data_IF_625344973997
#
_entry.id   IF_625344973997
#
_cell.length_a   1.000
_cell.length_b   1.000
_cell.length_c   1.000
_cell.angle_alpha   90.00
_cell.angle_beta   90.00
_cell.angle_gamma   90.00
#
_symmetry.space_group_name_H-M   'P 1'
#
loop_
_entity.id
_entity.type
_entity.pdbx_description
1 polymer ?
#
# COMPACT_ATOMS: atom_id res chain seq x y z
N UNK A 1 12.32 -5.91 -33.19
CA UNK A 1 11.66 -5.75 -32.02
C UNK A 1 12.24 -6.89 -31.66
N UNK A 2 13.20 -6.84 -30.98
CA UNK A 2 13.74 -8.63 -30.00
C UNK A 2 13.32 -8.47 -28.59
N UNK A 3 12.76 -9.70 -28.52
CA UNK A 3 11.25 -9.80 -27.17
C UNK A 3 12.43 -9.98 -26.14
N UNK A 4 12.14 -9.12 -25.29
CA UNK A 4 13.42 -9.53 -23.82
C UNK A 4 12.95 -10.80 -23.73
N UNK A 5 14.25 -12.06 -23.52
CA UNK A 5 14.21 -13.30 -23.42
C UNK A 5 13.40 -13.22 -21.22
N UNK A 6 12.20 -13.86 -20.94
CA UNK A 6 12.05 -13.80 -19.87
C UNK A 6 12.65 -14.74 -19.23
N UNK A 7 12.91 -14.53 -17.98
CA UNK A 7 14.22 -15.46 -17.20
C UNK A 7 13.19 -16.47 -16.12
N UNK A 8 13.85 -17.49 -16.31
CA UNK A 8 12.71 -18.04 -15.22
C UNK A 8 12.99 -17.59 -14.17
N UNK A 9 11.97 -17.52 -12.85
CA UNK A 9 12.36 -16.82 -11.47
C UNK A 9 12.14 -18.02 -10.89
N UNK A 10 13.44 -19.20 -9.57
CA UNK A 10 12.98 -19.89 -8.58
C UNK A 10 12.88 -19.42 -7.37
N UNK A 11 11.52 -19.63 -6.74
CA UNK A 11 11.28 -18.87 -5.43
C UNK A 11 10.65 -20.26 -4.65
N UNK A 12 11.28 -20.03 -3.38
CA UNK A 12 10.49 -20.64 -2.03
C UNK A 12 9.48 -19.91 -1.41
N UNK A 13 8.15 -20.01 -1.59
CA UNK A 13 7.26 -19.79 -0.97
C UNK A 13 6.59 -20.02 0.58
N UNK A 14 7.46 -20.65 1.11
CA UNK A 14 7.20 -21.64 2.65
C UNK A 14 5.62 -21.52 2.75
N UNK A 15 5.42 -21.47 3.40
CA UNK A 15 4.19 -21.66 3.82
C UNK A 15 2.68 -20.91 3.19
N UNK A 16 3.11 -20.12 2.07
CA UNK A 16 2.68 -19.74 1.32
C UNK A 16 1.70 -20.22 0.08
N UNK A 17 2.58 -21.76 -0.31
CA UNK A 17 2.34 -22.80 -1.10
C UNK A 17 1.16 -23.60 -0.73
N UNK A 18 0.54 -23.61 0.09
CA UNK A 18 -0.60 -23.68 0.69
C UNK A 18 -2.24 -23.03 0.40
N UNK A 19 -1.70 -21.93 0.20
CA UNK A 19 -2.73 -20.83 -0.32
C UNK A 19 -2.41 -20.85 -1.84
N UNK A 20 -1.42 -20.94 -2.41
CA UNK A 20 -1.58 -21.33 -4.14
C UNK A 20 -1.69 -22.50 -4.32
N UNK A 21 -1.77 -23.83 -4.06
CA UNK A 21 -1.95 -25.07 -4.51
C UNK A 21 -3.68 -25.12 -4.16
N UNK A 22 -4.29 -24.54 -2.84
CA UNK A 22 -5.67 -24.40 -3.06
C UNK A 22 -6.39 -23.12 -4.23
N UNK A 23 -5.27 -22.48 -4.27
CA UNK A 23 -6.24 -21.11 -5.20
C UNK A 23 -6.30 -22.35 -6.93
N UNK A 24 -5.63 -22.56 -7.31
CA UNK A 24 -5.13 -23.55 -8.21
C UNK A 24 -6.51 -24.71 -8.24
N UNK A 25 -6.19 -25.46 -7.54
CA UNK A 25 -7.14 -26.53 -6.90
C UNK A 25 -8.89 -26.13 -7.06
N UNK A 26 -8.98 -24.75 -6.68
CA UNK A 26 -10.29 -23.86 -6.79
C UNK A 26 -10.76 -23.83 -8.75
N UNK A 27 -9.93 -24.20 -9.27
CA UNK A 27 -10.37 -23.67 -10.63
C UNK A 27 -10.16 -22.50 -11.23
N UNK A 28 -9.77 -21.69 -10.28
CA UNK A 28 -9.48 -20.26 -10.51
C UNK A 28 -7.96 -19.69 -11.29
N UNK A 29 -7.22 -20.44 -11.07
CA UNK A 29 -5.82 -20.32 -11.81
C UNK A 29 -5.33 -21.62 -12.35
N UNK A 30 -5.06 -21.34 -13.52
CA UNK A 30 -4.54 -22.47 -14.30
C UNK A 30 -2.71 -22.96 -14.24
N UNK A 31 -1.99 -22.19 -13.43
CA UNK A 31 -1.23 -22.47 -12.24
C UNK A 31 -0.93 -22.04 -11.27
N UNK A 32 0.28 -22.61 -10.56
CA UNK A 32 0.90 -21.23 -9.44
C UNK A 32 1.67 -20.33 -9.84
N UNK A 33 2.28 -20.59 -11.31
CA UNK A 33 3.02 -19.34 -12.15
C UNK A 33 1.74 -18.10 -12.35
N UNK A 34 0.44 -18.26 -12.59
CA UNK A 34 -0.36 -17.03 -12.48
C UNK A 34 -1.06 -16.53 -11.53
N UNK A 35 -0.95 -17.55 -10.31
CA UNK A 35 -1.65 -17.25 -8.79
C UNK A 35 -0.67 -15.88 -8.70
N UNK A 36 1.01 -16.70 -8.76
CA UNK A 36 2.20 -15.62 -8.30
C UNK A 36 1.92 -14.18 -9.03
N UNK A 37 1.94 -14.37 -9.77
CA UNK A 37 1.46 -13.66 -11.23
C UNK A 37 0.48 -12.25 -11.00
N UNK A 38 -0.90 -13.13 -10.25
CA UNK A 38 -1.96 -12.40 -10.26
C UNK A 38 -1.50 -11.56 -8.85
N UNK A 39 -0.59 -12.25 -7.97
CA UNK A 39 -0.99 -11.88 -6.68
C UNK A 39 0.28 -10.71 -7.06
N UNK A 40 1.30 -10.25 -7.23
CA UNK A 40 2.51 -9.32 -7.60
C UNK A 40 1.54 -8.18 -8.67
N UNK A 41 0.57 -8.44 -9.45
CA UNK A 41 -0.36 -7.01 -10.30
C UNK A 41 -1.44 -6.78 -9.02
N UNK A 42 -1.66 -7.54 -8.16
CA UNK A 42 -2.66 -6.92 -7.07
C UNK A 42 -1.61 -6.29 -5.89
N UNK A 43 -0.25 -6.45 -5.58
CA UNK A 43 0.58 -5.79 -4.87
C UNK A 43 0.75 -4.30 -5.76
N UNK A 44 1.10 -4.06 -6.90
CA UNK A 44 1.79 -3.34 -8.17
C UNK A 44 0.20 -1.95 -8.00
N UNK A 45 -0.80 -2.79 -8.08
CA UNK A 45 -1.94 -1.66 -7.99
C UNK A 45 -2.32 -1.47 -6.26
N UNK A 46 -2.02 -1.97 -5.24
CA UNK A 46 -1.43 -1.49 -4.06
C UNK A 46 -1.15 -0.81 -3.87
N UNK A 47 0.03 -0.27 -4.30
CA UNK A 47 1.80 0.49 -4.22
C UNK A 47 0.76 1.43 -4.70
N UNK A 48 0.37 1.36 -6.29
CA UNK A 48 0.37 3.04 -6.76
C UNK A 48 -1.00 3.55 -6.39
N UNK A 49 -2.24 2.45 -5.88
CA UNK A 49 -3.20 3.45 -4.78
C UNK A 49 -3.18 4.18 -3.87
N UNK A 50 -1.76 3.66 -2.85
CA UNK A 50 -1.40 4.58 -2.34
C UNK A 50 -0.26 5.63 -2.13
N UNK A 51 0.53 5.44 -3.51
CA UNK A 51 1.38 6.55 -4.10
C UNK A 51 0.33 7.58 -4.36
N UNK A 52 -0.47 6.99 -5.06
CA UNK A 52 -1.80 8.53 -5.85
C UNK A 52 -2.50 8.92 -4.22
N UNK A 53 -2.65 8.33 -3.75
CA UNK A 53 -3.39 8.70 -2.22
C UNK A 53 -2.01 10.14 -1.63
N UNK A 54 -1.03 9.77 -1.45
CA UNK A 54 -0.30 10.59 -0.98
C UNK A 54 0.22 11.64 -1.46
N UNK A 55 0.33 11.52 -2.65
CA UNK A 55 0.73 12.44 -3.79
C UNK A 55 -0.36 13.61 -3.80
N UNK A 56 -1.37 13.34 -3.44
CA UNK A 56 -2.25 14.13 -4.09
C UNK A 56 -2.58 14.82 -2.17
N UNK A 57 -2.72 13.95 -1.48
CA UNK A 57 -2.54 14.90 0.45
C UNK A 57 -1.68 15.90 0.31
N UNK A 58 -0.16 15.52 -0.38
CA UNK A 58 0.84 16.81 -0.45
C UNK A 58 0.53 17.58 -1.37
N UNK A 59 -0.23 17.75 -2.66
CA UNK A 59 -0.69 18.28 -3.40
C UNK A 59 -1.24 19.58 -3.04
N UNK A 60 -2.49 18.78 -2.08
CA UNK A 60 -3.40 19.38 -1.23
C UNK A 60 -2.86 20.36 -0.06
N UNK A 61 -1.62 19.62 0.48
CA UNK A 61 -1.30 20.70 1.41
C UNK A 61 -0.42 22.17 0.59
N UNK A 62 0.09 21.77 0.09
CA UNK A 62 0.82 22.49 -0.48
C UNK A 62 0.28 23.83 -1.63
N UNK A 63 -1.32 23.50 -1.77
CA UNK A 63 -1.85 24.35 -2.75
C UNK A 63 -2.81 25.24 -1.37
N UNK A 64 -2.90 24.26 -0.03
CA UNK A 64 -3.68 25.26 0.70
C UNK A 64 -2.76 26.78 1.01
N UNK A 65 -3.86 27.50 0.89
CA UNK A 65 -3.43 29.08 1.61
C UNK A 65 -3.78 29.33 2.58
N UNK A 66 -3.94 28.79 3.58
CA UNK A 66 -4.07 28.93 4.89
C UNK A 66 -2.52 29.36 5.82
N UNK A 67 -2.52 29.97 6.57
CA UNK A 67 -1.03 30.75 7.03
C UNK A 67 -0.75 29.92 7.77
N UNK A 68 0.48 29.58 7.66
CA UNK A 68 1.50 28.68 8.76
C UNK A 68 1.10 29.20 10.30
N UNK A 69 0.57 27.90 11.27
CA UNK A 69 0.35 28.23 12.45
C UNK A 69 1.50 28.39 13.69
N UNK A 70 1.68 28.91 14.61
CA UNK A 70 3.28 29.07 15.26
C UNK A 70 3.52 27.61 16.07
N UNK A 71 4.34 26.99 16.46
CA UNK A 71 4.52 25.71 16.98
C UNK A 71 3.78 25.48 17.93
N UNK A 72 3.94 26.83 19.21
CA UNK A 72 3.49 26.49 20.35
C UNK A 72 2.31 26.55 20.36
N UNK A 73 0.83 27.49 19.54
CA UNK A 73 0.19 27.26 19.41
C UNK A 73 -0.95 25.67 18.91
N UNK A 74 -0.44 25.72 18.13
CA UNK A 74 -0.35 24.05 17.39
C UNK A 74 -0.17 23.22 18.97
N UNK A 75 0.89 22.80 19.57
CA UNK A 75 1.20 22.17 20.97
C UNK A 75 0.22 22.81 22.08
N UNK A 76 -0.12 23.67 21.97
CA UNK A 76 -1.17 23.99 23.08
C UNK A 76 -2.49 23.31 22.73
N UNK A 77 -3.03 23.54 21.10
CA UNK A 77 -4.29 23.16 20.86
C UNK A 77 -4.02 21.52 21.13
N UNK A 78 -3.49 20.64 20.94
CA UNK A 78 -2.88 19.33 20.63
C UNK A 78 -3.35 19.10 22.30
N UNK A 79 -2.44 19.23 23.20
CA UNK A 79 -2.60 19.50 24.55
C UNK A 79 -4.11 19.39 25.03
N UNK A 80 -4.76 20.53 24.87
CA UNK A 80 -6.02 20.99 25.19
C UNK A 80 -6.89 19.91 24.70
N UNK A 81 -6.39 19.23 23.69
CA UNK A 81 -7.59 18.24 23.14
C UNK A 81 -7.48 17.03 23.69
N UNK A 82 -5.97 16.75 24.13
CA UNK A 82 -5.63 15.31 24.79
C UNK A 82 -6.33 14.91 26.22
N UNK A 83 -6.20 16.53 27.16
CA UNK A 83 -7.08 16.71 28.66
C UNK A 83 -8.37 16.15 28.34
N UNK A 84 -9.09 16.73 27.28
CA UNK A 84 -10.69 16.52 27.52
C UNK A 84 -10.97 15.74 26.54
N UNK A 85 -9.74 14.37 26.23
CA UNK A 85 -10.28 13.43 26.23
C UNK A 85 -9.97 12.00 27.09
N UNK A 86 -9.16 12.91 28.15
CA UNK A 86 -8.40 11.97 28.75
C UNK A 86 -9.33 12.09 29.92
N UNK A 87 -10.56 13.32 29.93
CA UNK A 87 -11.04 13.13 31.58
C UNK A 87 -10.33 13.46 32.65
N UNK A 88 -9.15 14.55 32.13
CA UNK A 88 -8.34 15.09 33.24
C UNK A 88 -8.57 16.99 33.04
#
# INVERSE_FOLDING_TARGET
MTARAIKPLTVTLGPLAETVQSRVASGRYSSASEVVRAGLRALEREEEALDALLKARVEEALADPAPSIPQDEVFASLRARHAARTGK
#
